data_IF_633431718951
#
_entry.id   IF_633431718951
#
_cell.length_a   1.000
_cell.length_b   1.000
_cell.length_c   1.000
_cell.angle_alpha   90.00
_cell.angle_beta   90.00
_cell.angle_gamma   90.00
#
_symmetry.space_group_name_H-M   'P 1'
#
loop_
_entity.id
_entity.type
_entity.pdbx_description
1 polymer ?
#
# COMPACT_ATOMS: atom_id res chain seq x y z
N UNK A 1 8.00 -3.05 36.38
CA UNK A 1 9.22 -2.40 35.64
C UNK A 1 7.85 -2.48 34.21
N UNK A 2 7.25 -1.10 33.47
CA UNK A 2 6.74 -1.08 32.68
C UNK A 2 7.30 -1.47 31.59
N UNK A 3 6.68 -2.78 31.07
CA UNK A 3 6.92 -2.95 29.27
C UNK A 3 6.40 -1.70 28.34
N UNK A 4 7.46 -0.90 28.20
CA UNK A 4 7.92 0.34 27.49
C UNK A 4 7.44 -1.04 25.16
N UNK A 5 6.01 -0.89 25.30
CA UNK A 5 5.98 -0.79 24.01
C UNK A 5 6.76 0.09 23.18
N UNK A 6 8.30 -0.33 22.60
CA UNK A 6 8.38 0.02 21.49
C UNK A 6 8.14 0.31 20.39
N UNK A 7 7.28 1.59 20.05
CA UNK A 7 6.56 1.70 19.02
C UNK A 7 7.14 1.64 17.82
N UNK A 8 7.36 0.35 17.24
CA UNK A 8 7.74 -0.19 16.49
C UNK A 8 8.09 0.53 15.17
N UNK A 9 9.22 1.31 14.98
CA UNK A 9 9.23 2.04 13.83
C UNK A 9 8.76 0.95 12.21
N UNK A 10 8.07 0.79 12.36
CA UNK A 10 7.19 0.34 11.50
C UNK A 10 7.84 1.76 10.00
N UNK A 11 8.94 1.12 9.29
CA UNK A 11 9.50 1.93 7.72
C UNK A 11 8.16 2.37 6.92
N UNK A 12 7.58 3.11 7.43
CA UNK A 12 6.39 3.36 6.77
C UNK A 12 7.05 3.62 5.06
N UNK A 13 6.06 1.99 4.49
CA UNK A 13 6.27 2.34 3.03
C UNK A 13 6.45 3.87 2.48
N UNK A 14 7.52 4.03 2.09
CA UNK A 14 7.61 5.44 1.30
C UNK A 14 7.12 5.57 -0.05
N UNK A 15 5.21 5.98 -0.23
CA UNK A 15 4.59 5.44 -0.88
C UNK A 15 4.63 7.04 -1.70
N UNK A 16 4.94 6.90 -3.34
CA UNK A 16 5.52 8.45 -3.82
C UNK A 16 4.56 9.18 -4.13
N UNK A 17 4.68 10.36 -3.33
CA UNK A 17 3.61 11.56 -3.73
C UNK A 17 3.91 11.80 -5.51
N UNK A 18 2.68 12.06 -5.98
CA UNK A 18 2.97 12.43 -7.03
C UNK A 18 3.27 14.36 -7.26
N UNK A 19 4.11 14.57 -7.73
CA UNK A 19 4.76 15.97 -7.40
C UNK A 19 4.88 16.79 -9.00
N UNK A 20 4.48 16.32 -10.27
CA UNK A 20 4.15 17.00 -11.29
C UNK A 20 4.87 16.27 -12.70
N UNK A 21 6.14 15.78 -12.13
CA UNK A 21 6.95 15.12 -12.82
C UNK A 21 6.75 13.41 -13.36
N UNK A 22 5.82 13.20 -14.09
CA UNK A 22 5.18 11.91 -14.47
C UNK A 22 6.47 11.07 -14.64
N UNK A 23 7.08 11.04 -15.30
CA UNK A 23 8.36 10.22 -15.65
C UNK A 23 9.18 9.48 -14.35
N UNK A 24 9.27 10.49 -13.31
CA UNK A 24 9.86 10.12 -12.57
C UNK A 24 9.44 9.21 -11.15
N UNK A 25 8.48 10.00 -11.03
CA UNK A 25 7.56 9.44 -9.97
C UNK A 25 6.55 7.91 -10.72
N UNK A 26 6.42 7.52 -11.86
CA UNK A 26 6.47 6.05 -12.34
C UNK A 26 7.19 5.48 -12.18
N UNK A 27 8.76 5.82 -12.11
CA UNK A 27 9.91 5.08 -12.59
C UNK A 27 9.35 4.54 -10.82
N UNK A 28 9.47 5.17 -9.53
CA UNK A 28 9.07 5.30 -8.27
C UNK A 28 8.05 3.99 -8.07
N UNK A 29 6.80 4.39 -9.00
CA UNK A 29 6.11 3.75 -8.49
C UNK A 29 6.02 2.18 -9.14
N UNK A 30 6.58 2.13 -9.94
CA UNK A 30 6.91 0.72 -10.24
C UNK A 30 7.89 -0.21 -9.48
N UNK A 31 9.13 0.41 -9.07
CA UNK A 31 9.92 -0.49 -8.44
C UNK A 31 9.09 -0.45 -6.92
N UNK A 32 8.39 0.32 -6.47
CA UNK A 32 7.45 -0.07 -5.24
C UNK A 32 6.54 -1.46 -5.75
N UNK A 33 6.10 -0.95 -6.58
CA UNK A 33 5.05 -2.54 -6.93
C UNK A 33 5.37 -3.82 -7.17
N UNK A 34 6.78 -3.69 -7.82
CA UNK A 34 8.17 -4.36 -8.64
C UNK A 34 8.31 -5.35 -6.51
N UNK A 35 8.80 -4.63 -5.71
CA UNK A 35 9.28 -4.71 -4.72
C UNK A 35 8.58 -5.77 -3.35
N UNK A 36 6.92 -5.45 -4.18
CA UNK A 36 5.97 -5.87 -2.95
C UNK A 36 5.21 -6.92 -3.77
N UNK A 37 5.68 -7.62 -5.02
CA UNK A 37 4.94 -8.17 -5.97
C UNK A 37 3.81 -7.99 -5.87
N UNK A 38 3.42 -6.72 -5.77
CA UNK A 38 1.69 -5.99 -6.50
C UNK A 38 1.57 -6.17 -8.05
N UNK A 39 3.09 -6.04 -9.21
CA UNK A 39 2.70 -5.89 -9.86
C UNK A 39 1.71 -6.77 -10.85
N UNK A 40 0.86 -7.80 -10.93
CA UNK A 40 0.23 -8.74 -10.80
C UNK A 40 -1.21 -7.94 -10.67
N UNK A 41 -1.37 -7.05 -9.59
CA UNK A 41 -2.56 -6.57 -9.61
C UNK A 41 -2.85 -5.37 -10.15
N UNK A 42 -2.15 -5.06 -11.29
CA UNK A 42 -2.43 -4.07 -12.12
C UNK A 42 -3.34 -4.60 -13.52
N UNK A 43 -3.04 -6.00 -13.84
CA UNK A 43 -3.47 -6.41 -14.83
C UNK A 43 -4.84 -6.94 -13.83
N UNK A 44 -4.81 -7.71 -12.85
CA UNK A 44 -5.94 -8.40 -12.45
C UNK A 44 -7.14 -7.44 -11.68
N UNK A 45 -6.46 -6.56 -11.37
CA UNK A 45 -7.14 -5.19 -10.28
C UNK A 45 -7.23 -5.32 -8.96
N UNK A 46 -7.73 -5.20 -8.07
CA UNK A 46 -7.99 -4.99 -6.57
C UNK A 46 -9.77 -4.98 -6.74
N UNK A 47 -10.30 -5.78 -5.22
CA UNK A 47 -11.54 -5.40 -5.42
C UNK A 47 -11.43 -4.85 -4.39
N UNK A 48 -12.48 -3.64 -4.52
CA UNK A 48 -13.31 -2.73 -3.64
C UNK A 48 -14.46 -2.92 -3.27
N UNK A 49 -14.09 -2.57 -1.34
CA UNK A 49 -15.08 -3.33 -0.89
C UNK A 49 -16.18 -2.00 -1.17
N UNK A 50 -17.26 -2.52 -1.38
CA UNK A 50 -18.39 -1.30 -0.88
C UNK A 50 -18.51 -0.50 0.11
N UNK A 51 -18.85 0.84 -0.48
CA UNK A 51 -19.12 1.84 0.74
C UNK A 51 -19.59 1.47 2.20
N UNK A 52 -20.49 0.52 2.29
CA UNK A 52 -20.99 0.19 3.13
C UNK A 52 -20.84 -1.33 3.37
N UNK A 53 -19.75 -2.00 3.16
CA UNK A 53 -18.83 -3.16 3.50
C UNK A 53 -18.84 -3.52 5.35
N UNK A 54 -19.55 -4.31 5.30
CA UNK A 54 -19.46 -4.53 6.82
C UNK A 54 -18.08 -5.27 6.95
N UNK A 55 -18.26 -5.56 8.46
CA UNK A 55 -16.39 -5.68 8.84
C UNK A 55 -15.83 -7.11 8.82
N UNK A 56 -17.04 -8.05 8.33
CA UNK A 56 -16.67 -9.35 8.05
C UNK A 56 -15.93 -9.21 6.24
N UNK A 57 -16.60 -8.37 5.75
CA UNK A 57 -16.66 -8.03 4.33
C UNK A 57 -14.86 -7.51 3.61
N UNK A 58 -14.48 -6.65 4.95
CA UNK A 58 -13.63 -5.80 5.04
C UNK A 58 -11.95 -6.65 5.00
N UNK A 59 -12.28 -7.76 5.90
CA UNK A 59 -10.97 -9.06 6.36
C UNK A 59 -11.34 -9.79 4.74
N UNK A 60 -12.05 -9.54 3.46
CA UNK A 60 -11.54 -10.62 2.68
C UNK A 60 -11.05 -9.83 1.29
N UNK A 61 -11.18 -8.30 1.86
CA UNK A 61 -10.25 -7.48 0.87
C UNK A 61 -9.07 -7.22 0.86
#
# INVERSE_FOLDING_TARGET
MAIMVQSSNFVKPVIPKFDGYYKHWSMLMENLLRSKEYWGLIETGVVIAPANATAEQRRLA
#
